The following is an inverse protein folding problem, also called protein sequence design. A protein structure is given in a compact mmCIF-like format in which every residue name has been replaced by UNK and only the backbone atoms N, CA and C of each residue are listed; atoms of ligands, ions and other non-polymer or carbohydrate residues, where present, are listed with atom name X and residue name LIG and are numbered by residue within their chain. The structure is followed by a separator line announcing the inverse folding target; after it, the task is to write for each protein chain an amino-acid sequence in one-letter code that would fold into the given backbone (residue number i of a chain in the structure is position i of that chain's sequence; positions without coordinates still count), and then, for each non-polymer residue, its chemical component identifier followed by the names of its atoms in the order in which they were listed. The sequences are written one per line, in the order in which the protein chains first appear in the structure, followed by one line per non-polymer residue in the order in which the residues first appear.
data_IF_730190471816
#
_entry.id   IF_730190471816
#
_cell.length_a   1.000
_cell.length_b   1.000
_cell.length_c   1.000
_cell.angle_alpha   90.00
_cell.angle_beta   90.00
_cell.angle_gamma   90.00
#
_symmetry.space_group_name_H-M   'P 1'
#
loop_
_entity.id
_entity.type
_entity.pdbx_description
1 polymer ?
#
# COMPACT_ATOMS: atom_id res chain seq x y z
N UNK A 1 0.96 -0.38 0.23
CA UNK A 1 0.16 -1.40 0.94
C UNK A 1 -1.30 -1.29 0.72
N UNK A 2 -2.27 -2.24 1.71
CA UNK A 2 -3.59 -2.28 1.54
C UNK A 2 -4.40 -2.63 -0.20
N UNK A 3 -5.44 -2.42 -0.09
CA UNK A 3 -5.90 -3.05 -1.63
C UNK A 3 -7.26 -3.49 -0.85
N UNK A 4 -8.37 -3.71 -1.40
CA UNK A 4 -9.79 -4.00 -1.11
C UNK A 4 -9.63 -5.66 -0.95
N UNK A 5 -8.69 -6.51 -1.58
CA UNK A 5 -8.60 -7.82 -0.84
C UNK A 5 -7.86 -8.15 0.46
N UNK A 6 -7.70 -6.94 0.84
CA UNK A 6 -7.16 -7.44 2.28
C UNK A 6 -8.10 -6.31 3.05
N UNK A 7 -9.38 -6.00 3.26
CA UNK A 7 -10.39 -5.06 3.08
C UNK A 7 -9.04 -3.81 3.61
N UNK A 8 -9.03 -2.69 3.42
CA UNK A 8 -8.21 -2.11 3.46
C UNK A 8 -7.78 -0.91 2.11
N UNK A 9 -8.01 0.27 2.53
CA UNK A 9 -7.89 1.51 2.12
C UNK A 9 -6.04 1.28 1.37
N UNK A 10 -5.94 1.94 0.01
CA UNK A 10 -4.36 1.71 -0.87
C UNK A 10 -3.79 3.10 -0.03
N UNK A 11 -2.40 3.41 0.75
CA UNK A 11 -1.53 4.03 1.45
C UNK A 11 -0.20 3.71 0.92
N UNK A 12 0.20 5.20 0.68
CA UNK A 12 1.48 4.94 0.30
C UNK A 12 2.12 5.22 1.96
N UNK A 13 3.03 3.65 1.64
CA UNK A 13 3.55 3.51 3.48
C UNK A 13 5.60 3.81 3.41
N UNK A 14 5.70 4.21 2.40
CA UNK A 14 7.32 4.48 1.85
C UNK A 14 7.38 5.11 0.65
N UNK A 15 8.20 6.30 0.73
CA UNK A 15 9.08 6.80 -0.65
C UNK A 15 10.43 6.30 -0.76
N UNK A 16 10.63 5.93 -2.13
CA UNK A 16 11.98 5.75 -2.55
C UNK A 16 13.11 7.04 -2.47
N UNK A 17 13.85 7.07 -1.90
CA UNK A 17 15.19 8.18 -1.95
C UNK A 17 15.29 8.04 -3.08
N UNK A 18 15.34 9.41 -3.55
CA UNK A 18 15.49 10.30 -5.01
C UNK A 18 14.97 9.49 -6.16
N UNK A 19 13.95 8.94 -5.64
CA UNK A 19 12.49 8.57 -6.70
C UNK A 19 12.12 9.45 -7.58
N UNK A 20 11.02 9.94 -8.27
CA UNK A 20 10.12 11.18 -8.67
C UNK A 20 9.63 11.78 -7.83
N UNK A 21 8.67 10.78 -7.14
CA UNK A 21 8.16 11.17 -5.75
C UNK A 21 8.68 11.92 -4.24
N UNK A 22 9.65 10.72 -4.27
CA UNK A 22 10.58 11.86 -3.46
C UNK A 22 11.75 13.52 -3.88
N UNK A 23 11.43 13.66 -5.35
CA UNK A 23 12.09 14.89 -5.75
C UNK A 23 11.34 15.73 -5.79
N UNK A 24 9.63 15.64 -6.25
CA UNK A 24 8.67 16.31 -5.72
C UNK A 24 8.37 16.72 -4.45
N UNK A 25 8.82 16.36 -3.59
CA UNK A 25 8.46 16.04 -2.26
C UNK A 25 6.92 16.53 -1.23
N UNK A 26 6.01 16.25 -2.47
CA UNK A 26 4.54 16.13 -2.33
C UNK A 26 3.98 15.07 -1.72
N UNK A 27 4.12 13.86 -2.44
CA UNK A 27 3.83 13.04 -1.52
C UNK A 27 4.56 12.38 0.09
N UNK A 28 4.27 11.56 1.19
CA UNK A 28 4.57 11.42 2.16
C UNK A 28 3.78 9.84 2.51
N UNK A 29 4.63 9.50 3.82
CA UNK A 29 4.18 8.44 4.34
C UNK A 29 2.76 8.91 4.87
N UNK A 30 1.90 7.78 5.13
CA UNK A 30 0.38 8.39 5.86
C UNK A 30 -0.31 8.79 4.45
N UNK A 31 0.01 9.02 3.50
CA UNK A 31 -1.21 9.50 2.53
C UNK A 31 -2.07 8.40 1.74
N UNK A 32 -3.22 8.26 2.15
CA UNK A 32 -4.12 7.12 1.27
C UNK A 32 -4.13 7.98 -0.08
N UNK A 33 -4.45 6.76 -0.65
CA UNK A 33 -4.70 7.16 -2.16
C UNK A 33 -5.91 7.07 -2.57
N UNK A 34 -6.64 8.23 -3.57
CA UNK A 34 -7.82 8.54 -3.81
C UNK A 34 -8.55 8.06 -5.28
N UNK A 35 -7.33 8.62 -5.54
CA UNK A 35 -7.29 8.79 -7.40
C UNK A 35 -5.49 8.45 -8.06
N UNK A 36 -5.42 7.74 -8.93
CA UNK A 36 -4.56 8.28 -10.34
C UNK A 36 -5.45 8.64 -11.67
N UNK A 37 -4.59 9.37 -11.85
CA UNK A 37 -4.75 9.65 -13.38
C UNK A 37 -6.86 9.92 -13.76
N UNK A 38 -7.32 10.52 -12.28
CA UNK A 38 -8.52 10.72 -12.44
C UNK A 38 -9.38 9.38 -12.01
N UNK A 39 -8.74 8.57 -11.99
CA UNK A 39 -9.26 6.91 -12.01
C UNK A 39 -9.37 7.01 -9.98
N UNK A 40 -10.65 7.13 -9.03
CA UNK A 40 -10.73 6.12 -8.23
C UNK A 40 -9.96 4.90 -8.06
N UNK A 41 -9.81 4.89 -7.01
CA UNK A 41 -8.95 3.35 -6.40
C UNK A 41 -9.38 3.40 -4.92
N UNK A 42 -10.22 3.56 -4.15
CA UNK A 42 -10.86 3.45 -3.05
C UNK A 42 -10.78 2.45 -2.42
N UNK A 43 -11.38 1.81 -3.77
CA UNK A 43 -12.49 0.40 -3.56
C UNK A 43 -11.81 -0.24 -4.27
N UNK A 44 -10.78 -0.38 -4.94
CA UNK A 44 -9.69 -1.35 -6.10
C UNK A 44 -9.04 -1.96 -5.07
N UNK A 45 -8.62 -3.26 -5.61
CA UNK A 45 -7.62 -4.11 -5.36
C UNK A 45 -6.30 -3.65 -5.55
N UNK A 46 -5.50 -4.09 -4.69
CA UNK A 46 -3.88 -3.47 -4.64
C UNK A 46 -3.36 -3.45 -6.12
N UNK A 47 -3.14 -4.48 -6.76
CA UNK A 47 -2.98 -4.80 -8.17
C UNK A 47 -3.82 -3.63 -8.96
N UNK A 48 -4.61 -3.14 -9.22
CA UNK A 48 -5.32 -2.06 -9.92
C UNK A 48 -4.48 -0.89 -10.24
N UNK A 49 -4.46 -0.42 -8.97
CA UNK A 49 -3.76 0.73 -8.25
C UNK A 49 -2.32 0.79 -8.99
N UNK A 50 -1.50 -0.66 -8.95
CA UNK A 50 -0.13 -0.73 -9.39
C UNK A 50 -0.04 -0.54 -10.65
N UNK A 51 -0.95 -1.48 -11.49
CA UNK A 51 -1.41 -1.61 -12.71
C UNK A 51 -1.36 -0.05 -13.61
N UNK A 52 -2.56 0.67 -12.29
CA UNK A 52 -2.83 2.19 -13.46
C UNK A 52 -1.65 3.07 -12.96
N UNK A 53 -0.59 2.89 -11.91
CA UNK A 53 0.91 3.83 -11.70
C UNK A 53 1.96 3.22 -12.82
N UNK A 54 1.88 1.73 -13.23
CA UNK A 54 3.30 1.41 -13.69
C UNK A 54 2.51 1.47 -15.33
N UNK A 55 1.41 1.86 -15.89
CA UNK A 55 1.04 2.26 -17.32
C UNK A 55 1.11 3.79 -17.33
N UNK A 56 0.44 4.68 -16.71
CA UNK A 56 0.84 5.92 -16.29
C UNK A 56 2.53 5.88 -17.27
N UNK A 57 2.48 7.27 -18.44
CA UNK A 57 3.09 7.73 -18.82
C UNK A 57 3.17 9.49 -18.52
N UNK A 58 4.95 9.84 -18.80
CA UNK A 58 4.77 11.16 -18.37
C UNK A 58 4.92 11.61 -16.92
N UNK A 59 3.39 11.86 -16.96
CA UNK A 59 3.21 12.92 -15.46
C UNK A 59 2.03 12.36 -15.40
N UNK A 60 2.27 11.75 -13.58
CA UNK A 60 1.07 11.16 -12.99
C UNK A 60 0.70 12.11 -11.84
N UNK A 61 -0.86 12.11 -12.10
CA UNK A 61 -1.54 12.83 -11.55
C UNK A 61 -2.50 12.07 -10.18
N UNK A 62 -1.85 12.77 -8.74
CA UNK A 62 -2.70 11.63 -7.70
C UNK A 62 -3.45 12.63 -6.56
N UNK A 63 -4.47 12.07 -6.98
CA UNK A 63 -5.16 12.77 -5.50
C UNK A 63 -5.18 11.71 -3.90
N UNK A 64 -4.82 12.70 -3.12
CA UNK A 64 -4.50 11.79 -1.71
C UNK A 64 -4.83 12.43 -0.82
N UNK A 65 -5.29 11.75 0.32
CA UNK A 65 -5.79 12.31 1.80
C UNK A 65 -4.37 11.88 2.78
N UNK A 66 -4.54 13.03 3.54
CA UNK A 66 -3.12 12.69 4.51
C UNK A 66 -3.96 12.13 6.22
N UNK A 67 -3.84 10.54 6.36
CA UNK A 67 -4.36 10.25 7.27
C UNK A 67 -3.59 8.76 7.67
N UNK A 68 -2.58 10.05 8.66
CA UNK A 68 -0.82 9.00 8.87
C UNK A 68 -1.39 8.13 10.39
N UNK A 69 -2.43 8.15 10.91
CA UNK A 69 -2.63 7.81 11.96
C UNK A 69 -3.45 6.28 11.83
N UNK A 70 -4.34 6.46 10.97
CA UNK A 70 -5.06 5.28 10.29
C UNK A 70 -3.48 4.45 9.50
N UNK A 71 -2.93 4.68 8.83
CA UNK A 71 -1.80 3.81 8.53
C UNK A 71 -1.09 3.17 9.83
N UNK A 72 -1.06 3.68 10.40
CA UNK A 72 -0.25 2.97 11.79
C UNK A 72 -0.99 2.26 12.42
N UNK A 73 -2.17 2.76 12.73
CA UNK A 73 -2.97 1.46 13.13
C UNK A 73 -3.06 0.24 12.32
N UNK A 74 -3.19 0.50 10.81
CA UNK A 74 -3.56 -0.70 9.53
C UNK A 74 -2.33 -1.36 9.59
N UNK A 75 -1.09 -1.32 9.70
CA UNK A 75 0.48 -1.92 9.81
C UNK A 75 0.28 -2.69 11.04
N UNK A 76 -0.04 -2.14 12.15
CA UNK A 76 -0.28 -2.85 13.53
C UNK A 76 -1.34 -4.02 13.41
N UNK A 77 -2.30 -4.15 13.21
CA UNK A 77 -3.22 -4.77 11.98
C UNK A 77 -2.62 -6.24 11.31
N UNK A 78 -1.85 -5.25 10.48
CA UNK A 78 -1.23 -6.48 9.53
C UNK A 78 -0.09 -7.35 10.12
N UNK A 79 0.69 -6.79 10.79
CA UNK A 79 1.82 -7.21 11.95
C UNK A 79 1.21 -8.42 12.52
N UNK A 80 0.26 -7.79 13.13
CA UNK A 80 -0.82 -9.00 14.08
C UNK A 80 -0.85 -10.11 13.56
N UNK A 81 -1.58 -9.87 12.79
CA UNK A 81 -2.29 -11.02 11.57
C UNK A 81 -0.84 -11.76 11.28
N UNK A 82 -0.35 -11.35 10.73
CA UNK A 82 1.08 -11.87 10.08
C UNK A 82 2.00 -12.91 11.51
N UNK A 83 1.70 -12.25 12.40
CA UNK A 83 2.18 -13.18 13.72
C UNK A 83 1.74 -14.54 13.98
N UNK A 84 0.29 -14.29 14.33
CA UNK A 84 -0.65 -15.40 14.28
C UNK A 84 -0.41 -16.36 12.94
N UNK A 85 -0.22 -16.43 11.64
CA UNK A 85 -0.51 -16.74 10.37
C UNK A 85 1.22 -17.39 10.48
N UNK A 86 1.75 -17.39 11.23
CA UNK A 86 3.38 -17.53 11.44
C UNK A 86 3.87 -18.72 12.35
N UNK A 87 2.86 -18.19 13.58
CA UNK A 87 2.71 -18.94 14.64
C UNK A 87 1.92 -20.69 14.34
N UNK A 88 1.32 -21.06 13.08
CA UNK A 88 0.57 -22.15 13.14
C UNK A 88 0.90 -22.57 11.81
N UNK A 89 2.45 -22.96 11.47
CA UNK A 89 3.00 -23.54 10.05
C UNK A 89 3.55 -24.78 10.98
N UNK A 90 3.01 -25.81 10.51
CA UNK A 90 3.66 -26.67 11.05
C UNK A 90 4.91 -27.24 11.15
N UNK A 91 5.50 -27.33 12.00
CA UNK A 91 6.99 -27.72 11.24
C UNK A 91 7.28 -29.15 10.50
N UNK A 92 8.51 -28.86 9.17
CA UNK A 92 8.62 -29.77 7.94
C UNK A 92 8.98 -31.06 8.98
N UNK A 93 7.77 -32.25 8.47
CA UNK A 93 8.76 -33.23 9.08
C UNK A 93 9.84 -33.89 8.67
N UNK A 94 10.76 -33.53 9.57
CA UNK A 94 12.06 -34.50 9.13
C UNK A 94 12.01 -35.71 8.34
N UNK A 95 12.09 -36.02 7.23
CA UNK A 95 11.97 -37.62 6.29
C UNK A 95 13.19 -38.16 7.13
N UNK A 96 13.41 -38.79 7.49
CA UNK A 96 14.85 -39.84 7.68
C UNK A 96 15.28 -40.89 7.18
#
# INVERSE_FOLDING_TARGET
MGGKEQNSPIYISRIIPGGVADRNGQLKRGDQLIAVNGINVECECHEKAVELLKSAQGTVKLVVRYTPRLLDEMERRFERQRRRANQHSPAPLLKR
#
